data_IF_669779642463
#
_entry.id   IF_669779642463
#
_cell.length_a   1.000
_cell.length_b   1.000
_cell.length_c   1.000
_cell.angle_alpha   90.00
_cell.angle_beta   90.00
_cell.angle_gamma   90.00
#
_symmetry.space_group_name_H-M   'P 1'
#
loop_
_entity.id
_entity.type
_entity.pdbx_description
1 polymer ?
#
# COMPACT_ATOMS: atom_id res chain seq x y z
N UNK A 1 -33.73 -31.89 -52.18
CA UNK A 1 -34.43 -33.29 -51.69
C UNK A 1 -33.37 -33.36 -50.74
N UNK A 2 -34.26 -33.03 -48.94
CA UNK A 2 -34.43 -33.27 -48.20
C UNK A 2 -33.31 -34.40 -47.57
N UNK A 3 -32.89 -33.84 -46.48
CA UNK A 3 -31.86 -34.18 -45.24
C UNK A 3 -32.12 -35.34 -44.53
N UNK A 4 -31.36 -36.44 -44.12
CA UNK A 4 -31.46 -38.06 -43.71
C UNK A 4 -31.61 -37.25 -42.17
N UNK A 5 -32.31 -37.67 -41.35
CA UNK A 5 -31.95 -37.48 -39.57
C UNK A 5 -31.17 -38.86 -39.31
N UNK A 6 -29.96 -38.56 -38.77
CA UNK A 6 -29.69 -39.79 -37.93
C UNK A 6 -29.68 -39.41 -36.34
N UNK A 7 -30.24 -39.88 -35.22
CA UNK A 7 -31.23 -40.32 -34.11
C UNK A 7 -29.50 -40.21 -32.86
N UNK A 8 -29.84 -38.99 -31.99
CA UNK A 8 -28.71 -39.56 -30.82
C UNK A 8 -29.55 -40.07 -29.72
N UNK A 9 -29.00 -40.66 -28.70
CA UNK A 9 -28.78 -39.44 -27.49
C UNK A 9 -27.27 -40.05 -26.37
N UNK A 10 -27.24 -39.60 -25.62
CA UNK A 10 -26.90 -40.03 -24.38
C UNK A 10 -25.05 -39.79 -23.90
N UNK A 11 -24.05 -39.14 -23.97
CA UNK A 11 -24.51 -39.40 -22.27
C UNK A 11 -23.27 -37.97 -21.52
N UNK A 12 -24.20 -36.92 -21.12
CA UNK A 12 -23.61 -36.12 -20.11
C UNK A 12 -24.23 -37.24 -18.43
N UNK A 13 -23.19 -36.99 -18.06
CA UNK A 13 -22.88 -36.86 -16.24
C UNK A 13 -22.91 -35.73 -16.21
N UNK A 14 -24.19 -35.13 -16.03
CA UNK A 14 -25.14 -34.06 -15.21
C UNK A 14 -24.46 -34.56 -13.20
N UNK A 15 -23.43 -34.01 -12.58
CA UNK A 15 -23.11 -33.71 -11.23
C UNK A 15 -23.96 -32.33 -10.95
N UNK A 16 -24.87 -32.96 -9.72
CA UNK A 16 -26.46 -31.67 -9.38
C UNK A 16 -25.81 -30.89 -8.64
N UNK A 17 -26.62 -30.15 -9.19
CA UNK A 17 -27.12 -28.52 -8.79
C UNK A 17 -27.64 -28.78 -7.76
N UNK A 18 -27.24 -28.08 -6.23
CA UNK A 18 -27.96 -28.32 -4.96
C UNK A 18 -28.70 -26.68 -4.71
N UNK A 19 -29.77 -26.77 -5.42
CA UNK A 19 -30.52 -25.75 -4.62
C UNK A 19 -31.71 -26.32 -4.16
N UNK A 20 -32.11 -25.22 -2.73
CA UNK A 20 -32.25 -24.46 -1.87
C UNK A 20 -32.32 -25.19 -0.41
N UNK A 21 -31.62 -24.65 0.67
CA UNK A 21 -32.39 -24.00 1.93
C UNK A 21 -31.92 -25.52 3.11
N UNK A 22 -31.11 -24.98 3.97
CA UNK A 22 -31.65 -24.90 5.49
C UNK A 22 -30.10 -24.02 6.10
N UNK A 23 -30.97 -23.76 7.17
CA UNK A 23 -30.17 -22.45 8.30
C UNK A 23 -28.99 -23.60 8.78
N UNK A 24 -27.97 -22.70 8.53
CA UNK A 24 -26.86 -23.29 9.33
C UNK A 24 -25.93 -21.69 9.46
N UNK A 25 -26.65 -20.89 11.02
CA UNK A 25 -25.78 -19.85 11.70
C UNK A 25 -24.07 -20.32 11.65
N UNK A 26 -23.14 -20.42 10.93
CA UNK A 26 -22.33 -20.28 10.95
C UNK A 26 -21.53 -19.04 11.46
N UNK A 27 -21.46 -19.08 12.81
CA UNK A 27 -19.84 -17.66 13.34
C UNK A 27 -19.17 -17.81 12.41
N UNK A 28 -18.68 -16.92 11.38
CA UNK A 28 -17.80 -16.84 11.20
C UNK A 28 -16.85 -15.64 11.90
N UNK A 29 -16.05 -16.31 12.79
CA UNK A 29 -15.15 -15.45 13.66
C UNK A 29 -14.24 -15.17 12.24
N UNK A 30 -14.42 -13.99 12.07
CA UNK A 30 -13.11 -13.35 11.26
C UNK A 30 -12.00 -13.14 12.20
N UNK A 31 -10.78 -13.59 11.63
CA UNK A 31 -9.50 -13.61 12.05
C UNK A 31 -9.47 -11.72 11.82
N UNK A 32 -9.90 -10.84 13.36
CA UNK A 32 -9.57 -9.58 13.29
C UNK A 32 -7.82 -9.51 13.02
N UNK A 33 -7.45 -9.20 12.31
CA UNK A 33 -6.34 -8.39 12.48
C UNK A 33 -6.07 -7.31 14.00
N UNK A 34 -5.13 -7.85 14.55
CA UNK A 34 -4.79 -7.25 15.31
C UNK A 34 -4.36 -6.00 15.30
N UNK A 35 -5.27 -4.94 15.83
CA UNK A 35 -5.42 -3.78 16.07
C UNK A 35 -3.93 -3.46 17.38
N UNK A 36 -2.93 -3.01 16.39
CA UNK A 36 -1.67 -2.33 17.14
C UNK A 36 -1.66 -1.22 18.00
N UNK A 37 -1.93 -1.45 19.36
CA UNK A 37 -2.49 -0.73 20.15
C UNK A 37 -0.69 -0.49 20.59
N UNK A 38 -0.27 0.79 20.54
CA UNK A 38 0.56 1.76 20.82
C UNK A 38 0.91 1.25 22.52
N UNK A 39 2.51 0.66 22.18
CA UNK A 39 3.03 0.53 23.22
C UNK A 39 4.12 1.18 23.50
N UNK A 40 3.93 2.28 24.67
CA UNK A 40 5.04 3.09 25.11
C UNK A 40 6.12 1.93 26.08
N UNK A 41 6.94 1.23 25.27
CA UNK A 41 8.14 0.84 26.47
C UNK A 41 9.37 1.56 25.73
N UNK A 42 10.16 1.78 27.04
CA UNK A 42 11.17 2.35 27.70
C UNK A 42 12.61 1.10 27.81
N UNK A 43 13.98 2.38 27.40
CA UNK A 43 15.25 0.93 27.35
C UNK A 43 15.37 0.02 26.45
N UNK A 44 16.42 -0.32 26.11
CA UNK A 44 17.59 -0.04 26.04
C UNK A 44 18.79 -0.92 24.88
N UNK A 45 19.44 -0.02 24.16
CA UNK A 45 20.70 -0.56 23.65
C UNK A 45 21.00 -0.79 22.17
N UNK A 46 20.73 0.14 21.01
CA UNK A 46 21.66 1.06 20.49
C UNK A 46 21.22 2.38 19.57
N UNK A 47 22.49 2.93 19.48
CA UNK A 47 22.18 4.66 19.53
C UNK A 47 20.55 5.01 19.23
N UNK A 48 20.85 6.04 20.10
CA UNK A 48 19.60 6.96 19.84
C UNK A 48 19.01 7.51 18.13
N UNK A 49 17.59 6.97 18.34
CA UNK A 49 16.84 7.27 16.80
C UNK A 49 16.82 8.90 17.39
N UNK A 50 17.89 9.60 16.92
CA UNK A 50 17.83 10.72 16.79
C UNK A 50 16.88 11.61 16.19
N UNK A 51 15.74 11.57 16.72
CA UNK A 51 14.04 12.45 16.33
C UNK A 51 13.99 12.20 14.54
N UNK A 52 13.94 11.18 14.01
CA UNK A 52 14.19 11.02 12.14
C UNK A 52 12.49 11.44 11.93
N UNK A 53 11.97 12.16 12.73
CA UNK A 53 10.64 12.78 12.62
C UNK A 53 10.76 13.72 11.43
N UNK A 54 9.75 13.89 10.40
CA UNK A 54 9.69 14.87 9.93
C UNK A 54 9.03 15.92 10.38
N UNK A 55 10.22 16.53 10.09
CA UNK A 55 9.84 18.36 11.11
C UNK A 55 9.12 19.06 10.00
N UNK A 56 8.27 20.16 9.59
CA UNK A 56 8.04 21.08 8.75
C UNK A 56 9.13 21.97 8.13
N UNK A 57 10.01 21.82 8.56
CA UNK A 57 11.07 22.39 8.25
C UNK A 57 11.85 21.70 6.79
N UNK A 58 12.29 20.56 7.38
CA UNK A 58 13.17 19.50 6.87
C UNK A 58 12.16 19.09 5.76
N UNK A 59 10.72 18.68 5.60
CA UNK A 59 9.77 18.53 5.03
C UNK A 59 10.08 19.42 3.78
N UNK A 60 10.04 20.97 3.84
CA UNK A 60 10.44 21.71 3.07
C UNK A 60 11.31 21.83 2.00
N UNK A 61 12.94 22.06 2.92
CA UNK A 61 13.89 21.98 2.19
C UNK A 61 14.17 20.63 1.23
N UNK A 62 13.70 19.76 1.88
CA UNK A 62 13.59 18.52 1.14
C UNK A 62 12.90 18.84 -0.02
N UNK A 63 11.80 19.07 -0.07
CA UNK A 63 11.07 19.10 -1.03
C UNK A 63 11.42 20.33 -2.23
N UNK A 64 11.84 21.51 -1.94
CA UNK A 64 12.73 22.37 -2.67
C UNK A 64 13.97 22.03 -3.29
N UNK A 65 14.63 21.45 -2.64
CA UNK A 65 16.00 20.36 -3.14
C UNK A 65 15.89 18.91 -4.44
N UNK A 66 14.84 18.45 -4.08
CA UNK A 66 14.00 17.38 -5.06
C UNK A 66 13.55 17.77 -5.85
N UNK A 67 12.80 19.43 -6.15
CA UNK A 67 12.63 19.30 -7.27
C UNK A 67 13.18 20.60 -8.17
N UNK A 68 14.51 20.93 -7.13
CA UNK A 68 15.06 22.15 -7.98
C UNK A 68 16.40 20.93 -8.48
N UNK A 69 16.72 20.20 -7.98
CA UNK A 69 17.41 19.14 -8.70
C UNK A 69 16.19 18.17 -9.64
N UNK A 70 15.42 17.36 -9.27
CA UNK A 70 14.76 16.77 -10.09
C UNK A 70 14.89 15.32 -9.48
N UNK A 71 13.63 14.41 -8.83
CA UNK A 71 13.96 13.02 -8.02
C UNK A 71 14.90 12.30 -8.96
N UNK A 72 14.65 11.82 -10.09
CA UNK A 72 15.05 11.22 -11.07
C UNK A 72 17.00 11.51 -10.97
N UNK A 73 16.98 12.94 -11.48
CA UNK A 73 18.77 13.38 -10.77
C UNK A 73 19.34 13.68 -9.41
N UNK A 74 18.45 13.61 -8.23
CA UNK A 74 18.61 13.19 -6.65
C UNK A 74 19.66 12.02 -7.04
N UNK A 75 21.03 12.19 -6.53
CA UNK A 75 21.17 11.09 -5.46
C UNK A 75 20.42 11.07 -3.76
N UNK A 76 20.68 9.69 -4.07
CA UNK A 76 19.48 9.23 -3.02
C UNK A 76 19.80 9.11 -1.50
N UNK A 77 21.34 8.58 -1.67
CA UNK A 77 22.52 8.67 -0.62
C UNK A 77 22.76 10.12 -0.02
N UNK A 78 23.15 10.87 -0.51
CA UNK A 78 23.62 12.24 -0.70
C UNK A 78 22.55 12.85 0.58
N UNK A 79 21.15 12.96 -0.51
CA UNK A 79 19.82 13.44 0.41
C UNK A 79 19.59 12.60 2.03
N UNK A 80 19.93 11.56 1.81
CA UNK A 80 19.64 10.69 3.11
C UNK A 80 20.66 10.84 4.19
N UNK A 81 21.87 11.15 3.64
CA UNK A 81 22.67 11.85 4.51
C UNK A 81 22.99 13.01 5.18
N UNK A 82 22.57 14.22 4.26
CA UNK A 82 21.89 15.16 4.49
C UNK A 82 21.12 15.79 5.54
N UNK A 83 19.91 14.94 5.23
CA UNK A 83 18.51 15.24 6.12
C UNK A 83 18.84 13.96 6.97
N UNK A 84 19.66 13.26 7.51
CA UNK A 84 19.48 12.18 8.37
C UNK A 84 18.24 11.15 8.57
N UNK A 85 17.99 10.93 7.08
CA UNK A 85 16.79 9.81 6.86
C UNK A 85 17.27 8.91 6.12
N UNK A 86 16.51 7.72 6.64
CA UNK A 86 16.95 6.47 6.09
C UNK A 86 15.88 6.32 4.57
N UNK A 87 17.29 5.52 3.66
CA UNK A 87 16.35 5.20 2.13
C UNK A 87 15.23 4.91 1.85
N UNK A 88 14.80 3.97 3.30
CA UNK A 88 13.49 4.01 3.11
C UNK A 88 12.19 4.71 3.14
N UNK A 89 12.90 5.65 4.46
CA UNK A 89 11.66 7.15 4.76
C UNK A 89 11.99 7.70 3.28
N UNK A 90 12.96 7.83 2.56
CA UNK A 90 12.78 8.80 1.41
C UNK A 90 12.36 8.15 0.18
N UNK A 91 12.71 6.69 0.05
CA UNK A 91 11.10 6.02 -1.00
C UNK A 91 10.20 6.54 -0.48
N UNK A 92 9.57 6.08 0.51
CA UNK A 92 8.09 6.34 1.44
C UNK A 92 7.41 7.91 0.59
N UNK A 93 8.54 8.82 1.12
CA UNK A 93 8.08 9.89 1.02
C UNK A 93 7.90 10.58 -0.15
N UNK A 94 8.66 9.72 -1.27
CA UNK A 94 9.15 10.37 -2.74
C UNK A 94 8.20 9.61 -3.71
N UNK A 95 7.86 8.32 -3.20
CA UNK A 95 7.12 6.94 -4.11
C UNK A 95 5.59 7.98 -4.70
N UNK A 96 5.82 7.51 -5.93
CA UNK A 96 4.69 7.81 -6.78
C UNK A 96 3.27 7.19 -6.32
N UNK A 97 2.14 7.81 -6.56
CA UNK A 97 0.44 6.85 -6.88
C UNK A 97 0.13 6.82 -4.71
N UNK A 98 1.32 6.94 -4.06
CA UNK A 98 1.03 6.44 -2.16
C UNK A 98 0.25 7.59 -1.85
N UNK A 99 -0.47 7.72 -2.05
CA UNK A 99 -1.53 8.82 -0.98
C UNK A 99 -1.33 8.92 0.12
N UNK A 100 -0.83 10.42 0.73
CA UNK A 100 -0.80 10.88 1.82
C UNK A 100 0.57 11.23 2.37
N UNK A 101 1.54 10.64 1.06
CA UNK A 101 3.25 10.47 1.67
C UNK A 101 3.51 12.05 1.31
N UNK A 102 4.59 12.59 1.48
CA UNK A 102 5.15 13.72 1.24
C UNK A 102 4.93 14.38 0.19
N UNK A 103 5.14 13.69 -1.26
CA UNK A 103 5.31 14.21 -2.47
C UNK A 103 3.38 14.15 -2.81
N UNK A 104 2.81 13.16 -2.38
CA UNK A 104 1.31 13.21 -2.66
C UNK A 104 1.18 14.74 -2.35
N UNK A 105 1.03 15.14 -0.94
CA UNK A 105 0.53 16.49 -0.35
C UNK A 105 1.26 17.83 -0.49
N UNK A 106 2.34 17.69 -0.93
CA UNK A 106 3.46 19.00 -1.54
C UNK A 106 2.69 19.18 -3.23
N UNK A 107 1.97 17.73 -4.03
CA UNK A 107 1.31 17.89 -5.32
C UNK A 107 -0.09 18.62 -5.09
N UNK A 108 -0.99 18.06 -4.05
CA UNK A 108 -1.95 18.70 -3.61
C UNK A 108 -2.08 20.14 -3.45
N UNK A 109 -1.03 20.42 -2.54
CA UNK A 109 -1.22 22.08 -1.93
C UNK A 109 -1.19 23.10 -3.16
N UNK A 110 -0.04 22.47 -4.19
CA UNK A 110 0.00 23.38 -5.30
C UNK A 110 -1.37 23.11 -6.24
N UNK A 111 -1.79 21.96 -5.93
CA UNK A 111 -3.32 22.01 -7.18
C UNK A 111 -4.44 22.54 -6.36
N UNK A 112 -4.29 23.19 -5.20
CA UNK A 112 -5.48 23.80 -4.50
C UNK A 112 -6.62 22.80 -4.13
N UNK A 113 -6.30 21.60 -4.02
CA UNK A 113 -7.51 19.92 -3.47
C UNK A 113 -6.96 20.20 -1.93
#
# INVERSE_FOLDING_TARGET
>A
MKRSPSPSPSNEPHTPTPTPGQDVKREDKSPKTPKKTKVELTSSGSASPSNTHWTPDKKEQFLEKIISIGLKACNVDEICQEFGLTKIQFRNATQAGKKGNLRDKACKGIRGE
#
